data_IF_565851145824
#
_entry.id   IF_565851145824
#
_cell.length_a   1.000
_cell.length_b   1.000
_cell.length_c   1.000
_cell.angle_alpha   90.00
_cell.angle_beta   90.00
_cell.angle_gamma   90.00
#
_symmetry.space_group_name_H-M   'P 1'
#
loop_
_entity.id
_entity.type
_entity.pdbx_description
1 polymer ?
#
# COMPACT_ATOMS: atom_id res chain seq x y z
N UNK A 1 -24.77 -26.72 11.57
CA UNK A 1 -24.35 -25.48 10.78
C UNK A 1 -23.16 -25.32 9.19
N UNK A 2 -23.37 -25.30 7.97
CA UNK A 2 -22.88 -25.48 7.18
C UNK A 2 -21.57 -25.07 7.36
N UNK A 3 -20.34 -25.60 7.21
CA UNK A 3 -18.53 -25.32 7.58
C UNK A 3 -18.85 -24.31 6.28
N UNK A 4 -19.26 -24.73 4.82
CA UNK A 4 -19.35 -23.31 4.15
C UNK A 4 -19.71 -21.82 3.95
N UNK A 5 -20.60 -22.41 4.60
CA UNK A 5 -22.13 -21.11 5.54
C UNK A 5 -20.67 -20.08 6.54
N UNK A 6 -20.45 -20.82 7.43
CA UNK A 6 -19.45 -20.12 8.79
C UNK A 6 -18.20 -20.09 8.00
N UNK A 7 -17.49 -20.35 6.75
CA UNK A 7 -16.16 -19.58 6.36
C UNK A 7 -16.41 -18.46 5.52
N UNK A 8 -17.88 -18.51 4.77
CA UNK A 8 -18.34 -16.94 4.25
C UNK A 8 -18.67 -16.33 5.23
N UNK A 9 -18.91 -15.99 6.34
CA UNK A 9 -19.65 -15.32 6.85
C UNK A 9 -18.05 -14.46 8.13
N UNK A 10 -17.38 -15.54 8.31
CA UNK A 10 -15.58 -15.25 8.97
C UNK A 10 -15.01 -14.25 7.88
N UNK A 11 -15.18 -14.68 6.44
CA UNK A 11 -14.70 -14.10 5.12
C UNK A 11 -14.95 -12.10 5.16
N UNK A 12 -16.12 -12.21 5.06
CA UNK A 12 -17.25 -10.75 5.10
C UNK A 12 -16.97 -10.80 6.44
N UNK A 13 -16.65 -11.20 7.38
CA UNK A 13 -16.55 -10.12 8.89
C UNK A 13 -15.08 -9.41 8.67
N UNK A 14 -13.93 -10.04 8.19
CA UNK A 14 -12.89 -10.01 7.76
C UNK A 14 -12.39 -8.79 7.14
N UNK A 15 -13.55 -8.60 5.73
CA UNK A 15 -13.08 -7.80 4.83
C UNK A 15 -13.71 -6.57 5.15
N UNK A 16 -15.08 -6.42 6.38
CA UNK A 16 -14.75 -5.36 6.84
C UNK A 16 -14.41 -4.56 7.91
N UNK A 17 -13.81 -5.55 8.90
CA UNK A 17 -12.81 -5.10 9.25
C UNK A 17 -11.44 -4.07 8.43
N UNK A 18 -11.01 -4.62 7.82
CA UNK A 18 -10.56 -4.38 6.60
C UNK A 18 -10.52 -3.21 6.04
N UNK A 19 -11.53 -3.15 5.82
CA UNK A 19 -12.13 -1.93 5.02
C UNK A 19 -12.41 -0.87 6.18
N UNK A 20 -12.48 -0.89 7.35
CA UNK A 20 -12.38 0.14 8.87
C UNK A 20 -10.98 0.66 8.97
N UNK A 21 -9.96 -0.04 8.75
CA UNK A 21 -8.66 -0.28 9.16
C UNK A 21 -8.01 0.76 7.79
N UNK A 22 -8.14 0.25 6.18
CA UNK A 22 -7.84 0.92 5.21
C UNK A 22 -8.46 2.54 5.55
N UNK A 23 -10.05 2.59 5.32
CA UNK A 23 -10.28 4.26 5.98
C UNK A 23 -9.07 5.05 6.99
N UNK A 24 -9.04 4.19 7.97
CA UNK A 24 -7.85 4.81 8.96
C UNK A 24 -6.92 5.31 8.49
N UNK A 25 -6.06 4.15 7.82
CA UNK A 25 -4.84 4.59 7.67
C UNK A 25 -5.50 5.68 6.11
N UNK A 26 -5.81 5.49 5.37
CA UNK A 26 -5.91 6.72 4.37
C UNK A 26 -6.70 8.07 5.19
N UNK A 27 -7.13 7.96 6.19
CA UNK A 27 -7.27 9.45 6.94
C UNK A 27 -6.15 10.11 7.21
N UNK A 28 -5.24 9.08 8.34
CA UNK A 28 -3.79 9.37 8.49
C UNK A 28 -2.64 9.57 7.50
N UNK A 29 -2.50 8.78 6.39
CA UNK A 29 -1.98 9.13 5.46
C UNK A 29 -2.28 10.80 4.34
N UNK A 30 -3.79 11.13 4.45
CA UNK A 30 -4.02 12.35 4.24
C UNK A 30 -3.86 13.51 5.31
N UNK A 31 -3.48 12.78 6.32
CA UNK A 31 -3.37 14.01 7.73
C UNK A 31 -1.78 14.34 7.28
N UNK A 32 -0.88 13.73 7.16
CA UNK A 32 0.46 13.80 7.63
C UNK A 32 1.21 13.96 6.27
N UNK A 33 0.29 14.26 4.73
CA UNK A 33 1.02 14.40 3.65
C UNK A 33 1.15 15.97 3.49
N UNK A 34 0.68 16.99 4.44
CA UNK A 34 0.21 18.42 4.12
C UNK A 34 1.74 18.99 3.80
N UNK A 35 2.31 18.14 4.34
CA UNK A 35 4.10 19.28 4.91
C UNK A 35 5.01 17.86 4.28
N UNK A 36 4.75 17.52 2.82
CA UNK A 36 5.41 16.54 2.12
C UNK A 36 7.16 17.10 1.91
N UNK A 37 8.13 15.88 1.66
CA UNK A 37 9.24 16.41 1.24
C UNK A 37 9.67 16.61 -0.37
N UNK A 38 10.48 17.23 -0.81
CA UNK A 38 10.62 17.83 -2.23
C UNK A 38 10.59 15.98 -3.17
N UNK A 39 10.83 15.08 -2.85
CA UNK A 39 10.99 13.90 -3.51
C UNK A 39 9.75 13.12 -3.86
N UNK A 40 8.41 13.48 -3.12
CA UNK A 40 7.20 13.35 -3.70
C UNK A 40 5.84 13.57 -2.97
N UNK A 41 4.82 13.46 -3.66
CA UNK A 41 3.25 13.82 -2.83
C UNK A 41 2.05 13.18 -2.87
N UNK A 42 1.36 13.11 -1.87
CA UNK A 42 0.49 11.99 -1.86
C UNK A 42 -0.75 13.26 -1.94
N UNK A 43 -1.86 12.78 -2.79
CA UNK A 43 -3.19 13.32 -2.89
C UNK A 43 -4.07 12.27 -2.66
N UNK A 44 -4.77 12.51 -1.54
CA UNK A 44 -5.69 11.89 -0.75
C UNK A 44 -6.84 11.84 -1.04
N UNK A 45 -7.37 11.16 -1.73
CA UNK A 45 -9.16 11.53 -1.61
C UNK A 45 -10.26 10.56 -0.96
N UNK A 46 -11.30 10.68 -0.97
CA UNK A 46 -12.10 9.44 -0.47
C UNK A 46 -11.80 8.67 -1.56
N UNK A 47 -12.33 8.92 -3.10
CA UNK A 47 -12.32 7.35 -3.57
C UNK A 47 -10.91 6.86 -4.29
N UNK A 48 -9.87 7.83 -3.63
CA UNK A 48 -8.22 7.29 -4.64
C UNK A 48 -7.33 7.73 -4.08
N UNK A 49 -6.37 7.27 -4.50
CA UNK A 49 -5.02 7.68 -3.68
C UNK A 49 -4.16 7.83 -4.91
N UNK A 50 -4.05 8.97 -5.35
CA UNK A 50 -2.98 9.32 -6.43
C UNK A 50 -1.47 9.51 -5.67
N UNK A 51 -0.44 9.81 -6.54
CA UNK A 51 0.99 9.67 -5.93
C UNK A 51 1.98 10.27 -6.69
N UNK A 52 2.76 11.15 -6.56
CA UNK A 52 4.04 11.58 -7.41
C UNK A 52 5.07 10.94 -6.62
N UNK A 53 6.13 10.52 -7.24
CA UNK A 53 7.30 10.43 -6.65
C UNK A 53 8.20 10.35 -8.38
N UNK A 54 9.47 11.27 -7.55
CA UNK A 54 10.81 11.22 -8.36
C UNK A 54 10.50 11.52 -9.93
N UNK A 55 8.83 12.47 -9.94
CA UNK A 55 9.10 12.87 -11.64
C UNK A 55 7.89 11.93 -11.99
N UNK A 56 7.46 10.44 -11.22
CA UNK A 56 6.62 9.58 -11.93
C UNK A 56 4.97 9.76 -11.13
N UNK A 57 4.02 9.76 -12.07
CA UNK A 57 2.72 9.10 -11.66
C UNK A 57 2.73 7.86 -11.04
N UNK A 58 2.10 7.62 -9.78
CA UNK A 58 1.57 6.13 -9.45
C UNK A 58 0.86 6.32 -8.71
N UNK A 59 0.09 4.96 -9.21
CA UNK A 59 -1.13 4.80 -8.51
C UNK A 59 -1.33 3.59 -7.51
N UNK A 60 -1.94 3.41 -6.73
CA UNK A 60 -2.42 2.51 -5.38
C UNK A 60 -3.14 2.10 -5.46
N UNK A 61 -3.15 0.54 -5.90
CA UNK A 61 -4.01 -0.39 -5.75
C UNK A 61 -4.65 -1.29 -4.22
N UNK A 62 -5.79 -1.07 -3.99
CA UNK A 62 -5.62 -2.35 -2.95
C UNK A 62 -6.47 -3.51 -2.91
N UNK A 63 -6.37 -4.58 -2.67
CA UNK A 63 -7.25 -5.80 -2.00
C UNK A 63 -7.15 -6.16 -0.79
N UNK A 64 -7.86 -6.90 -0.75
CA UNK A 64 -7.78 -7.86 0.70
C UNK A 64 -6.91 -9.15 0.43
N UNK A 65 -6.13 -9.72 1.21
CA UNK A 65 -5.38 -10.92 1.08
C UNK A 65 -6.01 -12.01 2.02
N UNK A 66 -5.54 -13.37 1.56
CA UNK A 66 -5.41 -15.02 1.85
C UNK A 66 -4.08 -15.43 2.41
N UNK A 67 -4.07 -14.46 4.31
CA UNK A 67 -2.67 -15.40 4.71
C UNK A 67 -2.95 -16.46 5.25
N UNK A 68 -2.49 -17.53 5.85
CA UNK A 68 -2.32 -18.75 6.30
C UNK A 68 -4.26 -19.19 6.27
N UNK A 69 -4.64 -19.14 4.92
CA UNK A 69 -6.40 -19.79 4.98
C UNK A 69 -7.39 -18.72 4.98
N UNK A 70 -6.56 -17.31 5.95
CA UNK A 70 -7.79 -16.54 6.31
C UNK A 70 -7.60 -14.86 5.59
N UNK A 71 -8.85 -14.36 5.16
CA UNK A 71 -8.09 -13.15 4.81
C UNK A 71 -7.73 -12.09 6.10
N UNK A 72 -6.91 -11.52 6.19
CA UNK A 72 -5.91 -11.07 6.93
C UNK A 72 -5.16 -9.85 6.81
N UNK A 73 -4.84 -9.36 5.42
CA UNK A 73 -4.21 -7.99 5.77
C UNK A 73 -4.75 -7.42 4.08
N UNK A 74 -4.71 -6.24 4.22
CA UNK A 74 -4.85 -5.24 2.81
C UNK A 74 -3.32 -5.58 2.55
N UNK A 75 -3.23 -5.74 0.81
CA UNK A 75 -2.07 -5.65 -0.12
C UNK A 75 -2.18 -4.40 -0.77
N UNK A 76 -1.43 -3.31 -0.54
CA UNK A 76 -1.23 -1.99 -1.58
C UNK A 76 -0.45 -2.18 -2.29
N UNK A 77 -0.23 -2.17 -3.91
CA UNK A 77 0.71 -2.59 -4.79
C UNK A 77 0.78 -0.58 -5.51
N UNK A 78 1.51 -0.31 -5.57
CA UNK A 78 2.50 0.29 -6.20
C UNK A 78 2.65 0.79 -7.54
N UNK A 79 1.86 0.97 -8.63
CA UNK A 79 1.97 0.66 -9.96
C UNK A 79 2.14 1.77 -10.65
N UNK A 80 3.41 1.89 -11.92
CA UNK A 80 3.36 2.72 -12.34
C UNK A 80 3.64 2.64 -14.21
N UNK A 81 3.12 3.38 -15.53
CA UNK A 81 2.84 2.63 -16.46
C UNK A 81 4.83 3.13 -16.70
N UNK A 82 4.97 1.92 -17.52
CA UNK A 82 6.53 1.77 -18.20
C UNK A 82 6.22 0.61 -19.41
N UNK A 83 7.16 0.98 -20.52
CA UNK A 83 7.04 1.13 -21.76
C UNK A 83 5.65 0.43 -22.58
N UNK A 84 4.21 0.96 -22.21
CA UNK A 84 2.89 0.69 -22.24
C UNK A 84 1.90 -0.46 -21.68
N UNK A 85 3.30 -1.01 -20.48
CA UNK A 85 2.47 -2.35 -19.28
C UNK A 85 2.82 -1.47 -18.09
N UNK A 86 1.66 -1.58 -17.09
CA UNK A 86 1.87 -1.57 -15.45
C UNK A 86 3.16 -2.50 -15.17
N UNK A 87 3.99 -1.70 -13.92
CA UNK A 87 4.89 -2.26 -13.69
C UNK A 87 4.69 -2.04 -12.27
N UNK A 88 4.40 -2.87 -11.14
CA UNK A 88 4.73 -3.42 -9.46
C UNK A 88 5.77 -2.56 -9.33
N UNK A 89 6.44 -1.48 -8.74
CA UNK A 89 7.58 -1.03 -8.15
C UNK A 89 7.78 -1.30 -6.62
N UNK A 90 6.31 -0.91 -5.73
CA UNK A 90 6.41 -1.63 -4.19
C UNK A 90 5.02 -1.93 -4.09
N UNK A 91 5.29 -3.17 -3.03
CA UNK A 91 4.11 -3.95 -2.42
C UNK A 91 4.11 -3.77 -0.87
N UNK A 92 3.14 -3.32 -0.04
CA UNK A 92 2.85 -3.42 1.13
C UNK A 92 1.86 -3.91 1.59
N UNK A 93 1.68 -4.56 2.83
CA UNK A 93 0.86 -5.12 3.67
C UNK A 93 0.33 -4.49 4.94
N UNK A 94 -0.90 -4.00 4.99
CA UNK A 94 -1.44 -3.55 6.34
C UNK A 94 -2.04 -4.83 6.63
N UNK A 95 -1.20 -5.25 7.93
CA UNK A 95 -1.65 -6.12 9.11
C UNK A 95 -2.87 -5.94 9.95
N UNK A 96 -3.54 -6.42 10.14
CA UNK A 96 -4.26 -6.47 11.40
C UNK A 96 -4.25 -5.76 12.40
N UNK A 97 -2.75 -5.54 12.75
CA UNK A 97 -2.35 -4.82 14.45
C UNK A 97 -2.01 -3.27 13.97
N UNK A 98 -2.05 -2.70 12.51
CA UNK A 98 -2.19 -1.19 11.86
C UNK A 98 -0.35 -1.00 11.19
N UNK A 99 0.15 -1.84 11.41
CA UNK A 99 1.58 -2.56 11.11
C UNK A 99 1.47 -2.77 9.29
N UNK A 100 2.41 -1.34 8.90
CA UNK A 100 2.75 -1.18 7.44
C UNK A 100 4.11 -2.64 7.26
N UNK A 101 3.76 -3.62 6.39
CA UNK A 101 5.02 -4.64 6.15
C UNK A 101 5.39 -4.75 4.34
N UNK A 102 6.94 -4.89 4.04
CA UNK A 102 7.27 -4.91 3.01
C UNK A 102 6.67 -6.18 2.59
N UNK A 103 6.70 -7.86 3.48
CA UNK A 103 6.21 -9.26 3.40
C UNK A 103 4.59 -9.24 3.31
N UNK A 104 4.38 -10.04 3.51
CA UNK A 104 2.38 -10.84 3.63
C UNK A 104 2.88 -11.06 5.29
N UNK A 105 3.77 -12.32 5.32
CA UNK A 105 3.84 -12.94 6.87
C UNK A 105 4.33 -11.47 8.25
N UNK A 106 4.38 -10.43 7.72
CA UNK A 106 4.45 -9.26 9.12
C UNK A 106 6.25 -9.25 9.52
N UNK A 107 7.26 -9.60 8.63
CA UNK A 107 8.19 -9.91 9.48
C UNK A 107 9.06 -8.64 9.20
N UNK A 108 9.35 -7.94 7.58
CA UNK A 108 9.75 -6.91 7.26
C UNK A 108 8.60 -5.29 7.69
N UNK A 109 8.79 -5.30 8.65
CA UNK A 109 8.12 -3.82 9.20
C UNK A 109 8.68 -2.85 8.33
N UNK A 110 8.12 -1.43 7.81
CA UNK A 110 8.21 -0.85 7.36
C UNK A 110 7.54 0.67 8.31
N UNK A 111 6.77 0.44 9.04
CA UNK A 111 6.38 1.51 9.87
C UNK A 111 4.69 1.21 10.29
N UNK A 112 4.19 2.09 11.73
CA UNK A 112 2.93 2.03 11.69
C UNK A 112 2.00 2.62 11.01
N UNK A 113 0.72 2.64 10.78
CA UNK A 113 0.10 3.24 10.04
C UNK A 113 -0.53 4.65 10.67
N UNK A 114 -0.22 4.91 11.79
CA UNK A 114 -0.72 5.81 13.00
C UNK A 114 0.52 6.95 13.21
N UNK A 115 1.83 6.61 12.32
CA UNK A 115 3.03 7.18 12.72
C UNK A 115 3.01 8.83 11.59
N UNK A 116 2.90 10.07 12.74
CA UNK A 116 2.60 11.06 11.58
C UNK A 116 3.97 11.33 10.82
N UNK A 117 4.92 10.59 10.52
CA UNK A 117 5.76 10.38 9.40
C UNK A 117 5.54 9.54 8.48
N UNK A 118 4.40 8.58 8.69
CA UNK A 118 3.66 7.60 7.27
C UNK A 118 4.12 7.69 6.09
N UNK A 119 3.47 9.04 5.40
CA UNK A 119 4.27 9.38 3.67
C UNK A 119 5.43 9.62 4.06
N UNK A 120 6.28 9.62 4.64
CA UNK A 120 7.76 10.06 4.59
C UNK A 120 8.27 8.40 4.09
N UNK A 121 7.69 7.82 5.26
CA UNK A 121 8.33 6.15 5.10
C UNK A 121 7.90 5.32 3.72
N UNK A 122 6.89 5.53 3.55
CA UNK A 122 6.10 5.07 1.78
C UNK A 122 6.63 5.65 0.76
N UNK A 123 7.07 6.94 0.76
CA UNK A 123 7.72 7.94 0.11
C UNK A 123 9.22 7.77 -0.23
N UNK A 124 9.99 7.42 0.92
CA UNK A 124 11.05 7.06 1.12
C UNK A 124 11.30 5.24 0.64
N UNK A 125 10.71 4.13 0.60
CA UNK A 125 10.32 3.22 0.62
C UNK A 125 9.93 2.90 -1.27
N UNK A 126 9.37 4.00 -1.52
CA UNK A 126 8.56 3.99 -2.61
C UNK A 126 10.02 4.64 -3.99
N UNK A 127 10.11 5.75 -3.15
CA UNK A 127 11.81 5.99 -3.97
C UNK A 127 12.71 5.32 -4.11
N UNK A 128 13.29 4.77 -3.31
CA UNK A 128 14.64 3.51 -3.13
C UNK A 128 13.51 2.45 -4.21
N UNK A 129 12.83 1.93 -4.32
CA UNK A 129 11.98 0.91 -4.96
C UNK A 129 12.00 1.12 -6.50
N UNK A 130 11.96 2.66 -6.71
CA UNK A 130 12.05 2.79 -8.16
C UNK A 130 12.50 3.68 -8.54
N UNK A 131 13.57 3.83 -8.25
CA UNK A 131 15.37 3.95 -8.32
C UNK A 131 16.24 2.49 -8.22
N UNK A 132 15.96 1.41 -8.32
CA UNK A 132 16.30 0.22 -8.34
C UNK A 132 15.02 -0.34 -9.25
N UNK A 133 14.04 0.24 -10.30
CA UNK A 133 13.27 -0.30 -11.07
C UNK A 133 13.80 -0.33 -12.42
N UNK A 134 13.38 -0.72 -13.75
CA UNK A 134 13.91 -0.77 -14.88
C UNK A 134 13.48 1.05 -15.39
N UNK A 135 12.42 1.86 -14.68
CA UNK A 135 12.29 3.23 -15.26
C UNK A 135 13.45 3.85 -14.53
N UNK A 136 14.36 3.88 -14.41
CA UNK A 136 15.37 4.38 -14.19
C UNK A 136 16.89 3.98 -14.50
N UNK A 137 16.68 2.67 -15.14
CA UNK A 137 18.08 2.22 -15.87
C UNK A 137 18.51 2.57 -17.18
N UNK A 138 19.87 2.63 -16.63
CA UNK A 138 20.31 3.48 -17.89
C UNK A 138 19.54 2.67 -19.67
N UNK A 139 19.59 3.60 -20.58
CA UNK A 139 19.23 3.24 -22.01
C UNK A 139 20.36 2.06 -22.39
N UNK A 140 19.57 1.21 -22.57
CA UNK A 140 20.38 0.04 -23.10
C UNK A 140 20.97 0.66 -24.77
N UNK A 141 22.72 1.16 -25.30
CA UNK A 141 23.43 1.72 -25.90
C UNK A 141 23.35 0.35 -26.92
#
# INVERSE_FOLDING_TARGET
MDEQLQQAMMAVAATKKLSELHEKFAANLAASAVEGPEIGTFNVSSDSIAISCLDRNISMLSRAVVINKHISALEYDFVTRWKDEELSILRLYLQPGGVLTRDPNGKEILCDFNNTYIHRNILSALSKSLLNSPVYAPAEG
#
